data_IF_192904418823
#
_entry.id   IF_192904418823
#
_cell.length_a   1.000
_cell.length_b   1.000
_cell.length_c   1.000
_cell.angle_alpha   90.00
_cell.angle_beta   90.00
_cell.angle_gamma   90.00
#
_symmetry.space_group_name_H-M   'P 1'
#
loop_
_entity.id
_entity.type
_entity.pdbx_description
1 polymer ?
#
# COMPACT_ATOMS: atom_id res chain seq x y z
N UNK A 1 2.29 -6.62 -13.65
CA UNK A 1 1.12 -6.62 -12.10
C UNK A 1 2.59 -6.78 -11.17
N UNK A 2 2.59 -6.19 -10.22
CA UNK A 2 3.47 -6.18 -9.44
C UNK A 2 3.07 -6.41 -8.01
N UNK A 3 3.82 -7.11 -7.01
CA UNK A 3 3.58 -7.11 -5.91
C UNK A 3 4.20 -6.85 -4.71
N UNK A 4 3.66 -5.95 -3.74
CA UNK A 4 4.63 -5.33 -2.89
C UNK A 4 4.10 -6.09 -1.69
N UNK A 5 5.22 -6.91 -0.81
CA UNK A 5 4.69 -7.03 0.65
C UNK A 5 5.40 -6.68 1.32
N UNK A 6 4.53 -6.75 2.81
CA UNK A 6 5.02 -6.26 4.14
C UNK A 6 4.54 -7.20 5.29
N UNK A 7 5.62 -7.52 5.98
CA UNK A 7 5.53 -8.59 7.56
C UNK A 7 6.04 -7.94 8.34
N UNK A 8 5.22 -8.20 9.23
CA UNK A 8 5.71 -7.32 11.11
C UNK A 8 4.72 -8.54 11.74
N UNK A 9 4.90 -7.77 12.90
CA UNK A 9 4.15 -7.76 14.17
C UNK A 9 2.51 -8.36 13.70
N UNK A 10 1.71 -9.18 14.72
CA UNK A 10 0.37 -9.29 14.26
C UNK A 10 -0.39 -8.58 14.26
N UNK A 11 -0.56 -7.57 13.40
CA UNK A 11 -1.15 -6.50 12.92
C UNK A 11 -2.37 -6.90 12.21
N UNK A 12 -3.51 -6.40 12.74
CA UNK A 12 -4.94 -6.26 12.62
C UNK A 12 -5.07 -6.02 10.75
N UNK A 13 -4.44 -4.87 11.01
CA UNK A 13 -4.60 -4.00 9.32
C UNK A 13 -3.36 -3.45 8.99
N UNK A 14 -3.18 -3.27 7.75
CA UNK A 14 -2.30 -2.78 7.22
C UNK A 14 -2.47 -1.02 5.79
N UNK A 15 -1.89 -0.85 6.53
CA UNK A 15 -1.80 0.91 5.15
C UNK A 15 -0.58 0.82 4.13
N UNK A 16 -1.18 1.44 3.44
CA UNK A 16 0.05 1.90 2.22
C UNK A 16 0.21 2.83 1.89
N UNK A 17 1.34 3.58 1.54
CA UNK A 17 1.84 4.76 1.54
C UNK A 17 2.63 5.18 0.10
N UNK A 18 2.50 6.04 -0.84
CA UNK A 18 3.09 6.34 -2.29
C UNK A 18 4.03 7.66 -1.49
N UNK A 19 5.59 7.39 -1.64
CA UNK A 19 6.61 8.87 -2.03
C UNK A 19 7.11 9.07 -2.91
N UNK A 20 6.62 10.04 -3.74
CA UNK A 20 6.92 9.96 -5.19
C UNK A 20 8.04 11.04 -5.41
N UNK A 21 8.27 11.72 -4.37
CA UNK A 21 9.69 13.14 -4.23
C UNK A 21 9.93 12.91 -2.77
N UNK A 22 11.59 12.54 -2.90
CA UNK A 22 12.05 12.37 -1.56
C UNK A 22 11.91 13.98 -0.38
N UNK A 23 11.64 13.48 0.81
CA UNK A 23 11.35 14.21 1.57
C UNK A 23 9.70 14.93 1.50
N UNK A 24 8.79 14.84 0.38
CA UNK A 24 7.76 15.03 0.25
C UNK A 24 6.78 14.59 1.31
N UNK A 25 5.53 14.68 1.76
CA UNK A 25 4.47 13.39 2.72
C UNK A 25 4.25 12.56 1.86
N UNK A 26 3.84 11.27 2.48
CA UNK A 26 3.51 10.14 1.36
C UNK A 26 1.87 10.20 1.42
N UNK A 27 1.35 10.07 0.11
CA UNK A 27 -0.13 9.76 -0.05
C UNK A 27 0.00 7.96 0.21
N UNK A 28 -1.73 7.95 1.10
CA UNK A 28 -1.83 6.92 1.50
C UNK A 28 -3.07 6.42 -0.13
N UNK A 29 -2.34 4.97 -0.09
CA UNK A 29 -2.82 4.57 -1.44
C UNK A 29 -3.88 3.29 -0.76
N UNK A 30 -3.55 2.71 -0.03
CA UNK A 30 -4.65 1.67 0.88
C UNK A 30 -4.52 1.78 2.26
N UNK A 31 -5.46 1.49 3.17
CA UNK A 31 -5.95 1.81 3.85
C UNK A 31 -6.98 0.59 4.78
N UNK A 32 -7.01 0.26 6.23
CA UNK A 32 -7.85 -0.70 6.30
C UNK A 32 -7.27 -2.26 5.44
N UNK A 33 -6.48 -2.79 4.84
CA UNK A 33 -6.00 -3.84 4.23
C UNK A 33 -6.70 -3.51 3.00
N UNK A 34 -7.62 -3.12 2.31
CA UNK A 34 -8.54 -3.41 0.93
C UNK A 34 -9.20 -2.04 1.08
N UNK A 35 -9.17 -1.44 1.86
CA UNK A 35 -10.01 0.40 1.13
C UNK A 35 -8.98 1.20 0.03
N UNK A 36 -9.39 1.53 -0.19
CA UNK A 36 -8.57 2.37 -1.63
C UNK A 36 -9.51 4.19 -1.36
N UNK A 37 -8.28 5.34 -0.92
CA UNK A 37 -9.00 6.31 -0.64
C UNK A 37 -9.46 6.70 -2.29
N UNK A 38 -10.82 7.61 -2.69
CA UNK A 38 -10.72 8.26 -3.95
C UNK A 38 -9.76 9.28 -4.06
N UNK A 39 -9.52 9.49 -5.83
CA UNK A 39 -8.56 9.62 -6.83
C UNK A 39 -7.28 8.89 -6.88
N UNK A 40 -7.58 7.59 -5.82
CA UNK A 40 -6.61 6.29 -6.03
C UNK A 40 -7.08 5.75 -7.34
N UNK A 41 -5.64 5.28 -8.23
CA UNK A 41 -6.47 4.73 -9.58
C UNK A 41 -7.17 3.29 -9.35
N UNK A 42 -7.90 2.42 -10.12
CA UNK A 42 -8.35 1.30 -10.06
C UNK A 42 -7.55 0.08 -9.97
N UNK A 43 -6.55 -0.01 -10.36
CA UNK A 43 -5.20 -0.77 -10.42
C UNK A 43 -4.79 -1.30 -9.06
N UNK A 44 -4.72 0.09 -8.37
CA UNK A 44 -3.73 -0.39 -6.52
C UNK A 44 -4.99 -1.53 -6.04
N UNK A 45 -4.38 -2.31 -5.39
CA UNK A 45 -5.39 -2.74 -4.38
C UNK A 45 -4.51 -3.46 -3.05
N UNK A 46 -4.94 -3.77 -2.63
CA UNK A 46 -4.64 -4.22 -1.11
C UNK A 46 -5.29 -5.64 -0.47
N UNK A 47 -4.83 -6.56 -0.13
CA UNK A 47 -4.85 -7.34 0.73
C UNK A 47 -3.87 -7.92 1.73
N UNK A 48 -4.52 -9.07 3.43
CA UNK A 48 -3.78 -9.60 4.08
C UNK A 48 -4.07 -10.82 4.02
N UNK A 49 -3.10 -11.62 4.02
CA UNK A 49 -2.74 -12.79 4.56
C UNK A 49 -2.11 -13.56 5.81
N UNK A 50 -2.63 -13.76 6.64
CA UNK A 50 -1.78 -14.39 8.26
C UNK A 50 -1.50 -12.81 8.58
N UNK A 51 -0.25 -12.58 8.79
CA UNK A 51 0.54 -11.69 9.05
C UNK A 51 1.50 -10.55 8.07
N UNK A 52 0.61 -11.02 6.58
CA UNK A 52 1.47 -10.36 5.60
C UNK A 52 0.52 -9.69 5.04
N UNK A 53 0.69 -8.21 5.05
CA UNK A 53 0.13 -7.08 4.21
C UNK A 53 0.72 -7.27 2.28
N UNK A 54 -0.14 -6.94 1.29
CA UNK A 54 0.65 -7.36 0.19
C UNK A 54 -0.34 -6.18 -0.53
N UNK A 55 0.59 -5.17 -1.06
CA UNK A 55 -0.37 -4.21 -2.62
C UNK A 55 -0.26 -4.53 -3.41
N UNK A 56 -1.11 -4.71 -4.54
CA UNK A 56 -0.76 -5.03 -5.80
C UNK A 56 -1.41 -3.81 -6.22
N UNK A 57 -0.58 -3.85 -7.68
CA UNK A 57 -0.51 -2.81 -8.59
C UNK A 57 -1.08 -3.53 -9.91
N UNK A 58 -1.77 -3.26 -10.65
CA UNK A 58 -2.24 -4.21 -11.71
C UNK A 58 -1.83 -3.11 -13.12
N UNK A 59 -1.45 -3.41 -14.04
CA UNK A 59 -0.70 -2.56 -15.38
C UNK A 59 0.02 -1.27 -14.57
N UNK A 60 0.58 -1.25 -14.02
CA UNK A 60 2.15 -0.63 -13.88
C UNK A 60 2.44 0.59 -14.42
N UNK A 61 2.54 1.72 -14.70
CA UNK A 61 3.17 2.70 -15.44
C UNK A 61 4.09 3.50 -15.06
N UNK A 62 4.58 4.27 -15.48
CA UNK A 62 5.98 5.23 -14.99
C UNK A 62 5.71 6.23 -13.75
N UNK A 63 4.14 6.85 -13.52
CA UNK A 63 4.01 7.25 -12.51
C UNK A 63 3.34 6.77 -11.57
N UNK A 64 4.12 5.24 -11.16
CA UNK A 64 3.49 4.83 -9.78
C UNK A 64 5.24 3.92 -9.27
N UNK A 65 6.09 4.58 -10.08
CA UNK A 65 7.66 4.98 -9.67
C UNK A 65 7.28 5.76 -8.50
N UNK A 66 7.95 5.03 -7.62
CA UNK A 66 8.30 5.56 -6.15
C UNK A 66 8.77 4.65 -5.19
N UNK A 67 8.79 5.49 -3.84
CA UNK A 67 9.11 4.85 -2.63
C UNK A 67 7.81 4.37 -1.96
N UNK A 68 7.22 2.94 -1.60
CA UNK A 68 6.43 2.71 -0.85
C UNK A 68 6.56 2.19 0.61
N UNK A 69 6.01 2.64 1.42
CA UNK A 69 5.63 1.76 3.06
C UNK A 69 5.14 1.53 3.06
N UNK A 70 4.81 0.98 4.12
CA UNK A 70 3.80 -0.19 4.84
C UNK A 70 3.52 0.37 6.19
N UNK A 71 2.41 0.50 6.67
CA UNK A 71 2.08 0.34 8.29
C UNK A 71 1.28 -0.57 8.70
N UNK A 72 1.48 -0.99 9.88
CA UNK A 72 0.75 -1.81 10.75
C UNK A 72 -0.02 -1.42 12.11
N UNK A 73 -1.10 -1.63 12.50
CA UNK A 73 -2.20 -0.72 13.07
C UNK A 73 -2.90 -2.31 13.68
N UNK A 74 -2.47 -2.43 15.07
CA UNK A 74 -3.30 -2.88 16.39
C UNK A 74 -4.46 -1.90 17.01
N UNK A 75 -5.40 -3.08 17.11
CA UNK A 75 -6.36 -1.96 17.66
C UNK A 75 -6.49 -2.12 19.27
#
# INVERSE_FOLDING_TARGET
>A
TIKITCSGSSYNNYGWYQQKIPGSAPVTVIYLNDKRPSGIPSRFSGSKSGNTGTLTITGVQAEDEAVYFCGGWDS
#
